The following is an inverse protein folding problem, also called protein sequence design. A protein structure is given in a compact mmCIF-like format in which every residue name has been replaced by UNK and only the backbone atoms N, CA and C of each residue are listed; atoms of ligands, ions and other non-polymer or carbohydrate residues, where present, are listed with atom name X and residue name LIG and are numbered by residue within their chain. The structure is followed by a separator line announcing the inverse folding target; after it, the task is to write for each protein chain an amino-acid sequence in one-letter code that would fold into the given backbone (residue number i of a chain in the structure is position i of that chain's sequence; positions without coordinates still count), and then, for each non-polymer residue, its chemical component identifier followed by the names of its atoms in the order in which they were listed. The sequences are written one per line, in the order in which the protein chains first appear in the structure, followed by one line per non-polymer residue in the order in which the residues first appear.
data_IF_835986159410
#
_entry.id   IF_835986159410
#
_cell.length_a   1.000
_cell.length_b   1.000
_cell.length_c   1.000
_cell.angle_alpha   90.00
_cell.angle_beta   90.00
_cell.angle_gamma   90.00
#
_symmetry.space_group_name_H-M   'P 1'
#
loop_
_entity.id
_entity.type
_entity.pdbx_description
1 polymer ?
#
# COMPACT_ATOMS: atom_id res chain seq x y z
N UNK A 1 3.70 -9.02 27.38
CA UNK A 1 4.86 -8.64 27.13
C UNK A 1 4.19 -7.77 26.23
N UNK A 2 4.69 -6.39 25.68
CA UNK A 2 4.56 -5.17 24.51
C UNK A 2 4.80 -5.74 23.17
N UNK A 3 4.46 -5.14 21.96
CA UNK A 3 4.44 -5.74 20.57
C UNK A 3 5.49 -5.01 20.09
N UNK A 4 6.35 -5.56 19.38
CA UNK A 4 8.12 -5.17 18.88
C UNK A 4 8.25 -5.24 17.54
N UNK A 5 7.74 -4.34 16.91
CA UNK A 5 7.82 -4.23 15.67
C UNK A 5 9.09 -4.30 14.78
N UNK A 6 9.39 -4.82 13.63
CA UNK A 6 10.47 -5.13 13.15
C UNK A 6 10.21 -4.90 11.31
N UNK A 7 10.57 -3.81 10.63
CA UNK A 7 10.72 -4.27 8.70
C UNK A 7 11.22 -5.00 8.70
N UNK A 8 11.03 -6.32 7.95
CA UNK A 8 11.42 -7.48 7.57
C UNK A 8 11.93 -7.25 5.88
N UNK A 9 10.89 -7.14 5.52
CA UNK A 9 10.77 -7.29 3.81
C UNK A 9 10.03 -6.14 3.54
N UNK A 10 9.85 -5.98 2.09
CA UNK A 10 9.10 -5.77 1.05
C UNK A 10 8.79 -6.40 0.35
N UNK A 11 7.62 -6.84 -0.10
CA UNK A 11 7.05 -7.57 -0.87
C UNK A 11 5.74 -7.16 -1.73
N UNK A 12 5.59 -7.97 -3.11
CA UNK A 12 4.11 -7.41 -3.59
C UNK A 12 3.07 -8.19 -2.92
N UNK A 13 2.40 -7.29 -2.86
CA UNK A 13 1.34 -7.29 -2.38
C UNK A 13 0.30 -8.81 -1.65
N UNK A 14 0.15 -9.14 -3.22
CA UNK A 14 -0.33 -10.42 -3.67
C UNK A 14 0.49 -11.52 -2.68
N UNK A 15 1.61 -11.48 -2.54
CA UNK A 15 2.77 -12.59 -1.89
C UNK A 15 2.71 -12.70 -0.58
N UNK A 16 2.07 -11.78 -0.19
CA UNK A 16 2.12 -11.81 1.57
C UNK A 16 1.30 -11.35 2.38
N UNK A 17 -0.01 -10.59 1.48
CA UNK A 17 -1.21 -10.37 2.69
C UNK A 17 -2.35 -11.19 2.60
N UNK A 18 -3.01 -11.36 3.76
CA UNK A 18 -3.60 -12.65 3.94
C UNK A 18 -5.21 -12.74 3.25
N UNK A 19 -5.70 -13.33 2.74
CA UNK A 19 -6.65 -13.35 2.21
C UNK A 19 -7.16 -12.15 0.28
N UNK A 20 -5.86 -12.00 -0.04
CA UNK A 20 -6.08 -11.14 -1.29
C UNK A 20 -5.63 -12.30 -2.33
N UNK A 21 -6.75 -11.89 -3.02
CA UNK A 21 -6.56 -12.60 -5.08
C UNK A 21 -6.14 -11.47 -5.80
N UNK A 22 -5.87 -12.04 -6.98
CA UNK A 22 -5.53 -11.33 -8.22
C UNK A 22 -6.19 -10.26 -8.73
N UNK A 23 -7.47 -10.46 -7.64
CA UNK A 23 -8.69 -9.33 -7.97
C UNK A 23 -9.24 -8.79 -6.78
N UNK A 24 -8.30 -8.27 -6.49
CA UNK A 24 -8.57 -8.02 -4.95
C UNK A 24 -7.94 -6.04 -5.16
N UNK A 25 -8.26 -5.43 -4.56
CA UNK A 25 -8.26 -4.10 -4.34
C UNK A 25 -8.19 -3.99 -3.31
N UNK A 26 -7.57 -3.53 -2.11
CA UNK A 26 -7.62 -2.73 -0.82
C UNK A 26 -7.82 -1.56 -0.71
N UNK A 27 -8.66 -0.57 0.22
CA UNK A 27 -8.76 0.80 0.30
C UNK A 27 -8.73 0.59 1.94
N UNK A 28 -8.58 2.11 2.25
CA UNK A 28 -8.60 2.69 3.69
C UNK A 28 -10.00 3.29 4.21
N UNK A 29 -9.95 2.78 5.67
CA UNK A 29 -11.69 3.07 6.10
C UNK A 29 -12.29 2.14 6.44
N UNK A 30 -13.57 1.99 6.78
CA UNK A 30 -14.50 1.15 6.87
C UNK A 30 -14.92 0.37 5.57
N UNK A 31 -15.63 -0.82 5.80
CA UNK A 31 -15.92 -0.96 4.17
C UNK A 31 -17.05 -0.34 3.70
N UNK A 32 -16.44 -0.16 2.17
CA UNK A 32 -17.89 0.87 1.37
C UNK A 32 -17.90 0.32 -0.29
N UNK A 33 -18.74 0.40 -0.25
CA UNK A 33 -19.08 0.23 -1.87
C UNK A 33 -18.44 1.04 -2.80
N UNK A 34 -18.31 0.54 -4.37
CA UNK A 34 -17.25 1.16 -5.18
C UNK A 34 -18.33 2.67 -5.51
N UNK A 35 -19.64 2.49 -5.66
CA UNK A 35 -20.56 3.79 -5.72
C UNK A 35 -20.83 4.52 -4.52
N UNK A 36 -20.10 4.76 -3.57
CA UNK A 36 -19.81 5.31 -2.11
C UNK A 36 -18.85 6.05 -2.28
N UNK A 37 -17.68 5.20 -2.66
CA UNK A 37 -16.70 5.72 -2.67
C UNK A 37 -16.29 7.25 -2.87
N UNK A 38 -15.45 8.15 -2.51
CA UNK A 38 -15.26 9.50 -2.58
C UNK A 38 -14.52 9.59 -4.29
N UNK A 39 -14.40 10.67 -4.58
CA UNK A 39 -13.95 10.94 -6.32
C UNK A 39 -12.40 10.71 -5.89
N UNK A 40 -11.41 10.78 -4.67
CA UNK A 40 -10.11 10.58 -5.09
C UNK A 40 -10.14 9.27 -4.61
N UNK A 41 -10.99 8.32 -4.23
CA UNK A 41 -10.43 6.71 -3.69
C UNK A 41 -11.22 5.87 -4.95
N UNK A 42 -12.39 6.21 -5.60
CA UNK A 42 -12.46 6.25 -7.19
C UNK A 42 -11.24 6.40 -8.20
N UNK A 43 -10.75 7.48 -7.83
CA UNK A 43 -9.37 7.98 -8.84
C UNK A 43 -8.42 6.75 -8.64
N UNK A 44 -8.52 7.03 -7.57
CA UNK A 44 -6.82 5.70 -7.26
C UNK A 44 -7.53 4.28 -7.49
N UNK A 45 -8.89 3.75 -7.47
CA UNK A 45 -8.95 2.71 -8.24
C UNK A 45 -9.16 2.46 -9.59
N UNK A 46 -9.81 3.89 -10.00
CA UNK A 46 -8.69 3.72 -11.73
C UNK A 46 -7.79 3.57 -12.07
N UNK A 47 -6.61 4.27 -10.94
CA UNK A 47 -5.55 3.91 -11.61
C UNK A 47 -4.48 2.45 -11.12
N UNK A 48 -5.69 1.72 -10.27
CA UNK A 48 -4.98 0.62 -9.91
C UNK A 48 -5.00 -0.04 -10.73
N UNK A 49 -6.41 0.19 -11.19
CA UNK A 49 -6.80 -0.95 -12.36
C UNK A 49 -5.92 -0.81 -13.33
N UNK A 50 -5.14 0.41 -13.33
CA UNK A 50 -4.55 0.67 -15.07
C UNK A 50 -3.41 -0.02 -14.82
N UNK A 51 -2.70 0.47 -13.38
CA UNK A 51 -1.38 -0.10 -13.14
C UNK A 51 -1.41 -1.47 -13.03
N UNK A 52 -2.08 -2.43 -12.56
CA UNK A 52 -2.73 -3.89 -12.98
C UNK A 52 -3.20 -4.08 -14.40
N UNK A 53 -2.88 -3.46 -15.12
CA UNK A 53 -2.62 -3.68 -16.81
C UNK A 53 -4.17 -4.25 -16.91
N UNK A 54 -5.32 -4.12 -15.94
CA UNK A 54 -6.41 -5.08 -16.12
C UNK A 54 -7.55 -3.90 -17.13
N UNK A 55 -7.38 -3.34 -17.14
CA UNK A 55 -7.77 -2.18 -18.46
C UNK A 55 -6.38 -0.87 -19.35
N UNK A 56 -7.62 -0.58 -20.27
CA UNK A 56 -6.49 0.30 -21.38
C UNK A 56 -7.02 1.87 -21.00
N UNK A 57 -8.03 1.72 -20.53
CA UNK A 57 -8.65 2.88 -20.38
C UNK A 57 -9.17 3.21 -19.00
N UNK A 58 -9.06 5.15 -18.65
CA UNK A 58 -9.87 5.37 -17.14
C UNK A 58 -11.42 5.30 -17.99
N UNK A 59 -12.07 5.04 -18.97
CA UNK A 59 -13.49 4.77 -18.92
C UNK A 59 -13.61 3.19 -18.63
N UNK A 60 -13.08 2.62 -19.68
CA UNK A 60 -12.58 1.05 -19.00
C UNK A 60 -12.26 0.20 -17.99
N UNK A 61 -11.56 1.17 -17.27
CA UNK A 61 -11.06 1.13 -15.64
C UNK A 61 -12.25 1.20 -15.02
N UNK A 62 -13.31 2.21 -15.16
CA UNK A 62 -14.58 2.70 -14.84
C UNK A 62 -15.64 1.54 -14.45
N UNK A 63 -15.99 0.76 -15.65
CA UNK A 63 -16.80 -0.33 -16.09
C UNK A 63 -16.05 -1.21 -15.20
N UNK A 64 -14.97 -1.74 -16.08
CA UNK A 64 -14.49 -2.72 -14.74
C UNK A 64 -15.08 -2.66 -13.07
N UNK A 65 -14.89 -1.33 -12.74
CA UNK A 65 -14.90 -1.49 -11.29
C UNK A 65 -16.47 -1.84 -11.03
N UNK A 66 -17.06 -1.12 -11.74
CA UNK A 66 -18.51 -1.37 -11.53
C UNK A 66 -19.26 -2.94 -11.88
N UNK A 67 -18.43 -3.47 -12.58
CA UNK A 67 -18.61 -5.10 -13.14
C UNK A 67 -19.19 -5.97 -11.81
N UNK A 68 -18.61 -5.36 -11.12
CA UNK A 68 -18.44 -6.32 -9.89
C UNK A 68 -17.34 -7.48 -10.14
N UNK A 69 -16.26 -7.27 -11.09
CA UNK A 69 -15.79 -8.43 -10.87
C UNK A 69 -14.16 -8.46 -10.29
N UNK A 70 -13.93 -7.20 -9.61
CA UNK A 70 -13.29 -6.80 -8.54
C UNK A 70 -13.59 -6.68 -7.07
N UNK A 71 -13.11 -7.14 -6.39
CA UNK A 71 -12.93 -7.58 -5.22
C UNK A 71 -12.57 -6.15 -4.32
N UNK A 72 -13.40 -5.49 -3.38
CA UNK A 72 -12.51 -3.98 -3.01
C UNK A 72 -13.08 -4.60 -1.35
N UNK A 73 -12.10 -4.35 -0.71
CA UNK A 73 -12.57 -4.55 1.02
C UNK A 73 -11.12 -3.91 1.72
N UNK A 74 -11.89 -3.27 2.60
CA UNK A 74 -10.45 -2.48 3.75
C UNK A 74 -9.35 -3.30 3.80
N UNK A 75 -8.33 -2.42 4.32
CA UNK A 75 -7.01 -2.75 4.54
C UNK A 75 -7.28 -3.45 5.80
N UNK A 76 -8.02 -2.86 6.87
CA UNK A 76 -7.75 -3.62 8.05
C UNK A 76 -8.01 -5.20 8.29
N UNK A 77 -9.39 -5.70 7.67
CA UNK A 77 -10.27 -6.85 7.65
C UNK A 77 -8.38 -7.93 6.67
N UNK A 78 -7.53 -7.33 6.36
CA UNK A 78 -6.09 -8.11 5.85
C UNK A 78 -4.99 -7.73 6.23
N UNK A 79 -4.82 -7.12 7.96
CA UNK A 79 -3.55 -6.93 8.36
C UNK A 79 -3.08 -5.53 7.77
N UNK A 80 -3.65 -4.98 6.68
CA UNK A 80 -2.90 -4.17 6.28
C UNK A 80 -3.11 -2.68 6.48
N UNK A 81 -2.37 -1.49 6.03
CA UNK A 81 -2.93 -0.08 6.23
C UNK A 81 -2.44 0.72 4.77
N UNK A 82 -3.50 1.54 4.92
CA UNK A 82 -2.85 2.39 3.70
C UNK A 82 -3.04 3.59 3.76
N UNK A 83 -2.47 4.80 3.76
CA UNK A 83 -2.72 6.20 3.81
C UNK A 83 -4.17 6.91 2.55
N UNK A 84 -4.65 7.95 3.25
CA UNK A 84 -5.54 8.63 2.58
C UNK A 84 -6.28 7.62 1.86
N UNK A 85 -6.07 7.52 0.48
CA UNK A 85 -7.44 6.44 -0.24
C UNK A 85 -6.69 5.32 -0.07
N UNK A 86 -5.37 4.92 0.50
CA UNK A 86 -4.97 3.66 1.08
C UNK A 86 -5.23 2.66 0.10
N UNK A 87 -4.96 2.84 -1.05
CA UNK A 87 -5.58 1.56 -2.12
C UNK A 87 -4.28 0.81 -2.35
N UNK A 88 -4.75 -0.36 -2.19
CA UNK A 88 -3.31 -1.40 -2.47
C UNK A 88 -4.08 -2.43 -3.49
N UNK A 89 -3.05 -2.93 -4.23
CA UNK A 89 -3.49 -3.94 -5.64
C UNK A 89 -2.26 -4.93 -5.49
N UNK A 90 -2.74 -6.04 -6.22
CA UNK A 90 -1.65 -7.24 -6.07
C UNK A 90 -0.26 -7.45 -6.47
N UNK A 91 -0.21 -6.31 -7.62
CA UNK A 91 1.42 -6.16 -7.66
C UNK A 91 2.42 -4.99 -7.23
N UNK A 92 1.40 -4.23 -6.42
CA UNK A 92 1.99 -3.34 -5.52
C UNK A 92 3.17 -3.71 -4.49
N UNK A 93 4.50 -3.18 -4.09
CA UNK A 93 5.12 -3.59 -3.24
C UNK A 93 4.65 -2.90 -1.70
N UNK A 94 4.60 -3.91 -0.70
CA UNK A 94 4.41 -3.60 0.80
C UNK A 94 5.41 -3.51 1.71
N UNK A 95 4.98 -3.06 2.95
CA UNK A 95 6.42 -2.85 3.56
C UNK A 95 5.48 -4.29 4.84
N UNK A 96 6.80 -5.14 4.98
CA UNK A 96 6.33 -6.52 5.83
C UNK A 96 6.50 -6.21 7.14
N UNK A 97 5.91 -5.78 7.77
CA UNK A 97 6.10 -5.80 9.32
C UNK A 97 6.13 -6.96 10.36
N UNK A 98 7.47 -7.76 11.47
CA UNK A 98 6.86 -8.19 12.11
C UNK A 98 6.62 -8.03 13.67
N UNK A 99 5.75 -8.50 14.28
CA UNK A 99 5.87 -8.37 15.98
C UNK A 99 6.70 -9.60 16.25
N UNK A 100 7.58 -9.14 16.60
CA UNK A 100 8.75 -10.50 17.36
C UNK A 100 8.26 -10.84 18.72
N UNK A 101 7.29 -10.02 19.13
CA UNK A 101 7.10 -10.24 20.51
C UNK A 101 6.14 -11.48 20.52
N UNK A 102 5.22 -11.58 19.41
CA UNK A 102 3.62 -12.23 19.24
C UNK A 102 3.37 -13.43 17.93
N UNK A 103 4.65 -13.07 16.73
CA UNK A 103 4.54 -13.77 15.45
C UNK A 103 3.34 -12.95 14.96
N UNK A 104 2.56 -11.94 15.02
CA UNK A 104 1.64 -11.36 14.02
C UNK A 104 2.38 -10.71 13.23
N UNK A 105 2.06 -10.59 11.80
CA UNK A 105 2.41 -9.86 10.57
C UNK A 105 1.24 -8.35 10.68
N UNK A 106 2.35 -7.37 10.19
CA UNK A 106 1.20 -5.86 9.26
C UNK A 106 2.09 -5.31 8.39
N UNK A 107 1.15 -5.07 7.05
CA UNK A 107 1.34 -4.30 5.94
C UNK A 107 0.98 -3.39 5.86
N UNK A 108 2.31 -2.42 5.34
CA UNK A 108 1.56 -0.86 4.86
C UNK A 108 2.06 -1.21 3.47
N UNK A 109 0.98 0.30 2.47
CA UNK A 109 2.21 1.06 1.42
C UNK A 109 3.11 1.44 1.28
N UNK A 110 3.65 1.68 0.44
CA UNK A 110 5.00 2.32 0.42
C UNK A 110 4.22 3.52 0.24
N UNK A 111 5.57 4.73 0.45
CA UNK A 111 5.14 6.40 -0.22
C UNK A 111 5.45 6.47 -1.39
N UNK A 112 4.35 6.94 -1.91
CA UNK A 112 4.96 7.19 -3.64
C UNK A 112 5.87 8.41 -4.11
N UNK A 113 6.58 9.45 -2.95
CA UNK A 113 6.46 10.27 -2.87
C UNK A 113 5.32 11.92 -2.66
N UNK A 114 5.90 12.84 -3.36
CA UNK A 114 5.18 14.29 -3.26
C UNK A 114 4.40 14.84 -4.68
N UNK A 115 3.54 15.72 -4.44
CA UNK A 115 2.98 15.73 -5.38
C UNK A 115 1.81 14.88 -5.99
N UNK A 116 1.79 14.96 -7.37
CA UNK A 116 0.26 14.07 -7.85
C UNK A 116 0.75 12.36 -7.29
N UNK A 117 -0.35 11.70 -6.43
CA UNK A 117 -0.04 10.74 -6.24
C UNK A 117 -0.81 9.73 -5.99
N UNK A 118 -1.38 8.69 -6.77
CA UNK A 118 -2.47 8.13 -6.11
C UNK A 118 -3.30 7.60 -4.77
N UNK A 119 -2.50 7.82 -3.73
CA UNK A 119 -3.16 7.74 -2.48
C UNK A 119 -4.06 9.06 -2.62
N UNK A 120 -4.01 9.98 -3.39
CA UNK A 120 -4.47 10.91 -3.37
C UNK A 120 -5.75 11.12 -4.98
N UNK A 121 -5.60 10.08 -5.38
CA UNK A 121 -6.68 9.70 -6.90
C UNK A 121 -6.27 10.00 -7.69
N UNK A 122 -4.91 10.78 -8.44
CA UNK A 122 -4.15 11.00 -9.44
C UNK A 122 -3.73 9.38 -10.12
N UNK A 123 -3.66 9.40 -11.23
CA UNK A 123 -3.40 8.17 -12.40
C UNK A 123 -2.99 8.80 -12.89
N UNK A 124 -2.44 9.43 -13.85
CA UNK A 124 -1.97 10.64 -14.84
C UNK A 124 -0.53 9.48 -15.47
N UNK A 125 -0.01 9.50 -16.56
CA UNK A 125 1.23 8.08 -16.83
C UNK A 125 2.22 8.77 -15.49
N UNK A 126 2.76 9.59 -15.31
CA UNK A 126 4.01 10.07 -14.34
C UNK A 126 3.72 9.30 -13.10
N UNK A 127 2.46 9.64 -12.76
CA UNK A 127 2.26 8.32 -11.57
C UNK A 127 1.86 7.13 -11.77
N UNK A 128 1.69 6.46 -12.96
CA UNK A 128 1.53 4.80 -12.92
C UNK A 128 2.79 4.50 -13.42
N UNK A 129 3.90 4.97 -14.55
CA UNK A 129 5.43 4.89 -14.66
C UNK A 129 5.92 4.90 -12.96
N UNK A 130 6.08 6.04 -12.27
CA UNK A 130 6.13 6.00 -11.07
C UNK A 130 5.77 4.52 -10.31
N UNK A 131 4.66 3.80 -10.32
CA UNK A 131 4.06 3.12 -9.90
C UNK A 131 5.03 2.01 -10.05
N UNK A 132 5.30 1.66 -11.31
CA UNK A 132 5.81 0.60 -12.15
C UNK A 132 7.56 0.42 -11.54
N UNK A 133 7.92 1.65 -11.47
CA UNK A 133 8.92 1.71 -10.90
C UNK A 133 9.63 1.20 -9.57
N UNK A 134 8.73 1.59 -9.05
CA UNK A 134 8.12 1.17 -7.32
C UNK A 134 8.12 -0.29 -7.51
N UNK A 135 7.36 -0.94 -8.27
CA UNK A 135 7.23 -2.51 -8.13
C UNK A 135 8.35 -3.23 -8.58
N UNK A 136 8.74 -2.78 -9.56
CA UNK A 136 10.11 -3.31 -10.42
C UNK A 136 11.62 -2.99 -9.98
N UNK A 137 11.51 -2.02 -9.34
CA UNK A 137 13.17 -1.66 -9.03
C UNK A 137 13.04 -1.53 -7.66
N UNK A 138 11.99 -0.26 -7.07
CA UNK A 138 12.59 0.22 -5.87
C UNK A 138 12.72 -1.24 -4.82
N UNK A 139 11.19 -1.61 -4.57
CA UNK A 139 10.79 -2.79 -4.47
C UNK A 139 11.59 -3.87 -3.98
N UNK A 140 12.12 -4.71 -5.07
CA UNK A 140 12.58 -5.41 -4.99
C UNK A 140 14.48 -5.27 -4.57
N UNK A 141 15.03 -4.16 -4.37
CA UNK A 141 16.05 -3.45 -4.12
C UNK A 141 15.75 -3.47 -2.94
N UNK A 142 15.01 -3.11 -2.03
CA UNK A 142 14.56 -2.59 -0.71
C UNK A 142 14.72 -4.09 -0.17
N UNK A 143 13.81 -4.79 -0.52
CA UNK A 143 13.82 -6.34 -0.36
C UNK A 143 15.39 -6.98 0.29
N UNK A 144 16.02 -7.16 -1.03
CA UNK A 144 17.44 -7.33 -1.15
C UNK A 144 18.18 -6.69 0.14
N UNK A 145 17.98 -5.18 -0.18
CA UNK A 145 18.61 -4.78 1.24
C UNK A 145 18.64 -5.13 2.82
N UNK A 146 17.09 -5.33 2.87
CA UNK A 146 16.99 -6.21 4.01
C UNK A 146 17.15 -7.37 4.68
N UNK A 147 17.56 -8.29 3.10
CA UNK A 147 17.79 -9.23 3.54
C UNK A 147 19.20 -9.69 3.67
N UNK A 148 20.35 -8.54 3.22
CA UNK A 148 21.91 -8.09 3.71
C UNK A 148 22.04 -7.64 4.74
N UNK A 149 20.86 -6.23 5.01
CA UNK A 149 21.15 -5.50 6.38
C UNK A 149 20.86 -6.56 7.52
N UNK A 150 19.67 -7.49 7.62
CA UNK A 150 18.74 -7.25 8.62
C UNK A 150 17.76 -6.58 8.96
N UNK A 151 16.49 -7.23 9.89
CA UNK A 151 15.33 -5.95 9.75
C UNK A 151 15.99 -4.87 10.51
N UNK A 152 14.83 -4.08 10.74
CA UNK A 152 15.11 -2.69 11.03
C UNK A 152 14.24 -2.81 12.07
N UNK A 153 14.70 -2.32 13.20
CA UNK A 153 13.98 -1.79 14.62
C UNK A 153 12.37 -0.88 14.61
N UNK A 154 11.44 -1.17 14.10
CA UNK A 154 10.72 0.32 13.66
C UNK A 154 10.29 0.81 15.08
N UNK A 155 10.57 0.20 16.64
CA UNK A 155 10.16 1.37 18.02
C UNK A 155 11.67 1.87 18.08
N UNK A 156 12.28 1.63 17.74
CA UNK A 156 13.91 2.30 18.42
C UNK A 156 13.81 3.38 17.20
N UNK A 157 13.83 3.42 15.78
CA UNK A 157 13.20 4.66 14.93
C UNK A 157 12.12 5.49 15.18
N UNK A 158 10.97 5.39 16.05
CA UNK A 158 9.86 5.93 15.75
C UNK A 158 9.97 6.89 17.44
N UNK A 159 11.20 5.68 18.78
CA UNK A 159 11.16 6.74 19.71
C UNK A 159 12.26 8.08 19.15
N UNK A 160 13.31 7.57 18.47
CA UNK A 160 14.47 8.39 18.18
C UNK A 160 13.69 9.91 17.55
N UNK A 161 12.23 9.61 16.42
CA UNK A 161 11.84 10.36 15.40
C UNK A 161 11.33 11.26 16.93
N UNK A 162 10.22 10.82 17.64
CA UNK A 162 10.04 11.58 18.72
C UNK A 162 10.68 12.62 19.55
N UNK A 163 12.11 11.66 19.72
CA UNK A 163 13.26 13.12 20.18
C UNK A 163 13.13 13.67 19.55
N UNK A 164 13.12 13.75 18.22
CA UNK A 164 13.49 14.61 17.10
C UNK A 164 12.62 15.96 16.87
N UNK A 165 11.50 15.78 17.12
CA UNK A 165 10.14 16.50 17.16
C UNK A 165 9.87 16.22 16.30
N UNK A 166 9.71 14.86 15.80
CA UNK A 166 8.71 14.89 14.82
C UNK A 166 7.06 14.21 15.67
N UNK A 167 6.22 13.92 15.16
CA UNK A 167 4.96 13.22 15.25
C UNK A 167 4.73 12.24 14.95
N UNK A 168 5.12 11.38 13.57
CA UNK A 168 4.80 10.16 13.09
C UNK A 168 3.47 10.15 11.92
N UNK A 169 3.18 11.23 11.96
CA UNK A 169 1.88 11.19 11.18
C UNK A 169 2.02 12.33 10.52
N UNK A 170 2.20 13.74 10.34
CA UNK A 170 1.52 15.09 9.90
C UNK A 170 3.65 15.44 9.44
N UNK A 171 4.56 15.47 10.55
CA UNK A 171 5.75 15.89 10.61
C UNK A 171 6.98 13.85 10.30
N UNK A 172 7.12 13.72 9.49
CA UNK A 172 8.37 12.73 9.64
C UNK A 172 9.19 12.92 8.57
N UNK A 173 10.37 14.03 9.47
CA UNK A 173 11.43 14.55 8.29
C UNK A 173 12.39 13.49 8.39
#
# INVERSE_FOLDING_TARGET
KKAHPYLVDVQPAAAVIPGMTERTILHSGPPISWEKMCGPQQGAIIGAILYEGWAKTPEAARELADSGSITFSPCHQHSTVGPMAGIVCPSMPVQVIENTTHGNRAFASMNEGLGKVLRFGAYNEEVLDRLKWMGEVLGPNLSKALKSHGPVDCRSILIQALQMGDECHNRSS
#
